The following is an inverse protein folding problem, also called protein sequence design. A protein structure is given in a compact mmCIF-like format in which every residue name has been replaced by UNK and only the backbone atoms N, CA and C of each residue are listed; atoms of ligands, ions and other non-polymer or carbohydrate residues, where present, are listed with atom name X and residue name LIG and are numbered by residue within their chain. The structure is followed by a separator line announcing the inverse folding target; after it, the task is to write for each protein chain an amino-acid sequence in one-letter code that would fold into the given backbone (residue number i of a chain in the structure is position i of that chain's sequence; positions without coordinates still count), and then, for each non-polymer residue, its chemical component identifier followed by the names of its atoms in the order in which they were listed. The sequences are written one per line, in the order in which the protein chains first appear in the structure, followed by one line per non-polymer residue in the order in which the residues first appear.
data_IF_118722494726
#
_entry.id   IF_118722494726
#
_cell.length_a   1.000
_cell.length_b   1.000
_cell.length_c   1.000
_cell.angle_alpha   90.00
_cell.angle_beta   90.00
_cell.angle_gamma   90.00
#
_symmetry.space_group_name_H-M   'P 1'
#
loop_
_entity.id
_entity.type
_entity.pdbx_description
1 polymer ?
#
# COMPACT_ATOMS: atom_id res chain seq x y z
N UNK A 1 -41.30 42.69 -38.82
CA UNK A 1 -40.83 41.57 -37.91
C UNK A 1 -40.25 39.80 -38.47
N UNK A 2 -39.86 39.93 -39.82
CA UNK A 2 -39.45 38.67 -40.37
C UNK A 2 -37.78 38.41 -40.06
N UNK A 3 -36.92 39.65 -40.06
CA UNK A 3 -35.89 39.35 -39.73
C UNK A 3 -35.49 38.73 -38.30
N UNK A 4 -35.93 39.23 -37.24
CA UNK A 4 -36.15 38.69 -35.96
C UNK A 4 -36.11 37.46 -35.90
N UNK A 5 -36.63 36.69 -36.53
CA UNK A 5 -37.26 34.99 -36.66
C UNK A 5 -36.01 34.43 -37.08
N UNK A 6 -35.25 34.90 -38.15
CA UNK A 6 -34.10 34.23 -38.90
C UNK A 6 -32.84 34.20 -37.88
N UNK A 7 -32.88 35.42 -37.27
CA UNK A 7 -31.70 35.19 -35.89
C UNK A 7 -31.95 34.51 -34.97
N UNK A 8 -33.14 34.63 -34.49
CA UNK A 8 -33.45 33.63 -33.60
C UNK A 8 -33.19 32.08 -34.10
N UNK A 9 -33.84 31.60 -35.31
CA UNK A 9 -33.56 30.09 -36.07
C UNK A 9 -31.73 29.86 -35.43
N UNK A 10 -31.37 31.07 -36.22
CA UNK A 10 -29.55 31.07 -36.45
C UNK A 10 -28.93 30.32 -35.17
N UNK A 11 -29.66 31.41 -34.04
CA UNK A 11 -28.89 31.12 -32.37
C UNK A 11 -29.04 30.24 -31.87
N UNK A 12 -31.00 29.75 -32.15
CA UNK A 12 -31.44 27.67 -31.76
C UNK A 12 -30.33 26.57 -32.91
N UNK A 13 -29.69 27.09 -34.08
CA UNK A 13 -29.27 26.31 -34.60
C UNK A 13 -27.86 26.00 -34.33
N UNK A 14 -27.19 27.11 -34.11
CA UNK A 14 -25.87 26.99 -33.40
C UNK A 14 -26.03 26.79 -31.92
N UNK A 15 -26.43 27.02 -30.91
CA UNK A 15 -26.95 26.39 -29.81
C UNK A 15 -27.05 24.68 -30.08
N UNK A 16 -27.89 24.43 -30.74
CA UNK A 16 -27.75 22.82 -31.39
C UNK A 16 -26.45 21.70 -31.98
N UNK A 17 -25.41 22.61 -32.58
CA UNK A 17 -24.08 22.51 -32.64
C UNK A 17 -23.13 21.88 -31.68
N UNK A 18 -23.64 23.12 -30.73
CA UNK A 18 -22.40 23.38 -29.50
C UNK A 18 -23.33 22.10 -28.61
N UNK A 19 -23.69 21.64 -28.37
CA UNK A 19 -24.75 20.24 -28.08
C UNK A 19 -23.95 18.77 -28.21
N UNK A 20 -23.69 18.63 -29.75
CA UNK A 20 -23.17 17.71 -30.06
C UNK A 20 -21.48 17.22 -30.15
N UNK A 21 -20.96 18.42 -29.31
CA UNK A 21 -19.60 17.94 -28.99
C UNK A 21 -19.34 16.56 -28.34
N UNK A 22 -19.36 15.23 -29.26
CA UNK A 22 -19.19 14.17 -28.60
C UNK A 22 -17.31 14.78 -28.52
N UNK A 23 -16.88 14.31 -27.07
CA UNK A 23 -15.74 14.23 -26.75
C UNK A 23 -15.43 12.86 -27.12
N UNK A 24 -14.46 13.03 -28.51
CA UNK A 24 -13.75 11.57 -29.06
C UNK A 24 -13.19 11.24 -27.29
N UNK A 25 -12.74 9.34 -27.42
CA UNK A 25 -11.33 9.24 -26.34
C UNK A 25 -10.79 9.17 -27.09
N UNK A 26 -9.29 9.96 -26.71
CA UNK A 26 -7.78 9.83 -27.11
C UNK A 26 -7.50 8.65 -26.50
N UNK A 27 -7.26 7.84 -28.06
CA UNK A 27 -6.73 6.91 -27.44
C UNK A 27 -5.48 6.78 -28.32
N UNK A 28 -4.35 6.85 -27.81
CA UNK A 28 -3.26 6.95 -28.69
C UNK A 28 -2.66 5.57 -29.71
N UNK A 29 -2.81 5.71 -30.93
CA UNK A 29 -2.10 4.42 -31.35
C UNK A 29 -0.79 4.08 -30.49
N UNK A 30 -0.50 3.28 -29.83
CA UNK A 30 0.88 3.24 -29.51
C UNK A 30 1.42 2.13 -30.28
N UNK A 31 1.61 2.30 -31.18
CA UNK A 31 2.52 1.05 -32.24
C UNK A 31 3.71 -0.01 -31.29
N UNK A 32 3.55 -1.67 -30.96
CA UNK A 32 3.61 -1.92 -30.09
C UNK A 32 5.54 -2.35 -30.71
N UNK A 33 5.42 -1.58 -31.89
CA UNK A 33 7.34 -1.91 -32.34
C UNK A 33 7.78 -0.40 -31.70
N UNK A 34 7.13 0.65 -31.38
CA UNK A 34 7.92 1.81 -30.81
C UNK A 34 8.03 1.99 -29.57
N UNK A 35 7.74 0.38 -28.73
CA UNK A 35 7.74 0.31 -27.73
C UNK A 35 9.23 0.02 -26.95
N UNK A 36 10.82 0.77 -26.12
CA UNK A 36 11.60 0.18 -26.18
C UNK A 36 11.48 0.04 -24.36
N UNK A 37 11.36 -1.11 -23.95
CA UNK A 37 11.14 -1.47 -22.98
C UNK A 37 12.40 -0.94 -22.07
N UNK A 38 12.16 -0.56 -20.63
CA UNK A 38 13.26 0.13 -19.79
C UNK A 38 13.37 -0.88 -19.16
N UNK A 39 14.51 -0.35 -18.47
CA UNK A 39 14.94 -1.35 -17.06
C UNK A 39 14.66 -0.46 -15.94
N UNK A 40 13.69 -1.58 -14.81
CA UNK A 40 13.24 -0.87 -13.82
C UNK A 40 13.84 -1.19 -12.14
N UNK A 41 14.42 -1.02 -11.71
CA UNK A 41 15.32 -1.03 -10.73
C UNK A 41 14.63 -0.45 -8.89
N UNK A 42 14.57 -1.74 -8.11
CA UNK A 42 13.76 -1.54 -7.10
C UNK A 42 14.97 -1.65 -5.58
N UNK A 43 15.95 -0.77 -5.20
CA UNK A 43 17.08 -1.34 -4.18
C UNK A 43 16.70 -0.63 -2.90
N UNK A 44 16.51 -0.92 -2.13
CA UNK A 44 16.97 -0.08 -0.73
C UNK A 44 17.69 -0.87 0.30
N UNK A 45 19.01 -0.47 0.72
CA UNK A 45 19.84 -1.15 1.78
C UNK A 45 19.47 -0.40 2.97
N UNK A 46 19.99 -0.30 4.03
CA UNK A 46 19.43 0.15 5.22
C UNK A 46 20.76 -0.06 6.24
N UNK A 47 20.50 0.00 7.31
CA UNK A 47 21.19 0.02 8.20
C UNK A 47 20.57 -1.41 9.38
N UNK A 48 19.49 -1.71 9.24
CA UNK A 48 19.44 -3.15 9.83
C UNK A 48 19.68 -4.07 8.91
N UNK A 49 19.73 -5.02 9.74
CA UNK A 49 20.30 -6.50 9.87
C UNK A 49 19.58 -6.97 8.09
N UNK A 50 20.32 -7.36 6.79
CA UNK A 50 20.07 -7.61 5.98
C UNK A 50 19.27 -9.13 5.67
N UNK A 51 19.47 -9.72 4.35
CA UNK A 51 20.61 -9.25 3.32
C UNK A 51 20.66 -7.57 2.73
N UNK A 52 21.14 -7.66 1.84
CA UNK A 52 21.30 -6.36 0.82
C UNK A 52 20.32 -6.99 -0.18
N UNK A 53 18.98 -6.73 -0.48
CA UNK A 53 18.66 -7.22 -1.75
C UNK A 53 18.14 -5.88 -2.53
N UNK A 54 17.73 -6.37 -4.34
CA UNK A 54 17.38 -5.36 -5.63
C UNK A 54 16.85 -6.43 -6.12
N UNK A 55 15.70 -6.08 -6.60
CA UNK A 55 14.77 -6.12 -8.02
C UNK A 55 14.55 -5.33 -8.96
N UNK A 56 14.89 -6.10 -10.29
CA UNK A 56 15.44 -5.99 -11.15
C UNK A 56 14.20 -6.55 -12.13
N UNK A 57 13.35 -5.43 -13.08
CA UNK A 57 12.13 -6.15 -14.02
C UNK A 57 12.14 -5.03 -15.17
N UNK A 58 11.65 -5.36 -16.02
CA UNK A 58 11.58 -4.36 -17.31
C UNK A 58 10.29 -4.09 -17.79
N UNK A 59 9.89 -2.61 -17.46
CA UNK A 59 8.57 -2.04 -18.32
C UNK A 59 8.21 -2.78 -19.12
N UNK A 60 6.67 -2.85 -19.24
CA UNK A 60 5.18 -3.80 -20.43
C UNK A 60 5.04 -2.57 -20.61
N UNK A 61 3.89 -2.59 -21.84
CA UNK A 61 3.17 -1.49 -22.51
C UNK A 61 1.85 -1.53 -21.57
N UNK A 62 1.20 -0.45 -21.57
CA UNK A 62 0.39 -0.14 -20.40
C UNK A 62 -1.23 -0.77 -20.77
N UNK A 63 -1.09 -1.39 -22.09
CA UNK A 63 -2.07 -2.24 -22.58
C UNK A 63 -1.89 -3.97 -22.26
N UNK A 64 -0.91 -4.31 -21.88
CA UNK A 64 -1.18 -5.68 -21.38
C UNK A 64 -1.66 -6.21 -19.86
N UNK A 65 -1.98 -7.13 -19.54
CA UNK A 65 -2.30 -7.72 -18.39
C UNK A 65 -1.37 -8.01 -17.25
N UNK A 66 0.19 -8.33 -17.84
CA UNK A 66 1.03 -8.24 -16.87
C UNK A 66 1.73 -6.53 -16.28
N UNK A 67 2.12 -6.66 -15.05
CA UNK A 67 2.92 -5.30 -14.53
C UNK A 67 3.67 -5.12 -14.87
N UNK A 68 4.78 -5.77 -15.04
CA UNK A 68 5.88 -5.80 -14.96
C UNK A 68 6.76 -7.20 -15.67
N UNK A 69 8.04 -7.51 -16.30
CA UNK A 69 8.91 -8.56 -16.60
C UNK A 69 9.83 -8.82 -16.00
N UNK A 70 9.94 -9.67 -14.68
CA UNK A 70 11.40 -10.26 -14.61
C UNK A 70 13.10 -10.26 -14.88
N UNK A 71 13.69 -9.56 -14.67
CA UNK A 71 15.21 -9.67 -15.60
C UNK A 71 15.74 -10.43 -14.55
N UNK A 72 16.21 -11.26 -14.93
CA UNK A 72 17.06 -12.62 -14.70
C UNK A 72 18.82 -12.77 -15.34
N UNK A 73 19.39 -13.14 -14.14
CA UNK A 73 21.07 -13.91 -14.70
C UNK A 73 21.45 -12.37 -15.29
N UNK A 74 21.23 -11.48 -14.36
CA UNK A 74 22.24 -10.11 -13.92
C UNK A 74 23.49 -10.46 -13.51
N UNK A 75 24.42 -9.76 -13.94
CA UNK A 75 25.65 -9.12 -12.48
C UNK A 75 25.18 -8.25 -11.94
N UNK A 76 24.74 -8.26 -10.27
CA UNK A 76 24.62 -7.09 -9.86
C UNK A 76 25.44 -6.76 -8.53
N UNK A 77 26.18 -6.17 -8.71
CA UNK A 77 27.64 -5.71 -7.41
C UNK A 77 27.03 -4.28 -7.10
N UNK A 78 26.80 -3.86 -5.58
CA UNK A 78 26.80 -2.56 -4.67
C UNK A 78 28.42 -2.57 -4.15
N UNK A 79 28.87 -1.38 -4.29
CA UNK A 79 30.00 -0.58 -3.92
C UNK A 79 29.79 -0.04 -3.02
N UNK A 80 30.84 -0.11 -1.83
CA UNK A 80 30.91 1.31 -1.16
C UNK A 80 32.30 2.30 -1.32
N UNK A 81 32.40 3.71 -0.95
CA UNK A 81 33.26 4.41 -0.31
C UNK A 81 34.74 4.03 0.58
N UNK A 82 34.43 3.09 1.15
CA UNK A 82 35.33 2.26 2.06
C UNK A 82 36.03 1.48 1.04
N UNK A 83 35.69 0.48 -0.25
CA UNK A 83 36.31 -0.06 -0.96
C UNK A 83 35.67 -1.32 -0.44
N UNK A 84 34.58 -1.39 0.08
CA UNK A 84 33.89 -2.94 0.13
C UNK A 84 33.30 -3.39 -1.01
N UNK A 85 33.00 -4.47 -1.68
CA UNK A 85 32.30 -4.50 -2.75
C UNK A 85 31.28 -6.05 -2.26
N UNK A 86 29.72 -6.12 -2.67
CA UNK A 86 29.11 -6.70 -1.91
C UNK A 86 28.22 -7.22 -3.61
N UNK A 87 28.38 -8.16 -4.02
CA UNK A 87 27.69 -9.51 -5.26
C UNK A 87 26.55 -9.62 -4.88
N UNK A 88 25.50 -9.58 -5.24
CA UNK A 88 24.00 -9.98 -4.84
C UNK A 88 23.75 -11.39 -5.77
N UNK A 89 23.08 -12.09 -5.55
CA UNK A 89 23.10 -13.68 -6.80
C UNK A 89 21.15 -13.65 -6.66
N UNK A 90 21.03 -14.41 -7.48
CA UNK A 90 19.69 -14.21 -8.19
C UNK A 90 18.43 -15.43 -7.32
N UNK A 91 17.45 -14.47 -6.62
CA UNK A 91 16.96 -15.81 -5.64
C UNK A 91 14.94 -16.21 -6.68
N UNK A 92 15.75 -15.62 -8.23
CA UNK A 92 15.08 -15.95 -8.86
C UNK A 92 13.54 -14.44 -9.04
N UNK A 93 12.62 -14.49 -9.86
CA UNK A 93 11.62 -13.61 -10.24
C UNK A 93 12.49 -12.24 -10.15
N UNK A 94 13.35 -11.93 -10.82
CA UNK A 94 13.75 -10.72 -10.53
C UNK A 94 14.60 -9.75 -9.19
N UNK A 95 14.60 -11.09 -8.46
CA UNK A 95 15.06 -10.70 -7.03
C UNK A 95 16.48 -10.60 -6.89
N UNK A 96 17.44 -10.29 -6.36
CA UNK A 96 18.79 -10.24 -6.31
C UNK A 96 19.59 -9.63 -5.07
N UNK A 97 20.55 -10.52 -3.81
CA UNK A 97 20.60 -10.77 -2.68
C UNK A 97 21.73 -10.83 -2.38
N UNK A 98 22.68 -10.84 -1.40
CA UNK A 98 23.68 -10.92 -0.96
C UNK A 98 23.82 -12.26 0.01
N UNK A 99 24.53 -13.12 -0.55
CA UNK A 99 24.58 -14.56 0.22
C UNK A 99 24.61 -14.16 1.83
N UNK A 100 25.24 -12.75 2.28
CA UNK A 100 25.65 -12.82 4.36
C UNK A 100 24.36 -11.83 4.17
N UNK A 101 23.19 -12.49 5.23
CA UNK A 101 22.27 -11.88 5.47
C UNK A 101 22.58 -10.93 6.97
N UNK A 102 23.80 -10.74 7.76
CA UNK A 102 24.23 -10.14 8.70
C UNK A 102 24.66 -8.66 8.30
N UNK A 103 24.44 -8.07 7.14
CA UNK A 103 24.87 -6.89 6.15
C UNK A 103 24.25 -6.07 7.39
N UNK A 104 24.61 -4.73 7.38
CA UNK A 104 24.21 -3.34 7.44
C UNK A 104 24.82 -2.40 6.96
N UNK A 105 24.03 -1.21 6.22
CA UNK A 105 24.76 -0.04 5.65
C UNK A 105 25.10 0.26 6.65
N UNK A 106 25.69 1.60 6.68
CA UNK A 106 26.41 2.10 7.66
C UNK A 106 26.58 3.85 7.45
N UNK A 107 25.89 4.24 8.85
CA UNK A 107 25.81 5.62 8.50
C UNK A 107 27.11 6.42 7.87
N UNK A 108 26.45 7.57 6.67
CA UNK A 108 27.71 8.26 6.35
C UNK A 108 28.63 7.81 5.70
N UNK A 109 28.26 6.58 5.16
CA UNK A 109 28.98 5.64 4.00
C UNK A 109 28.12 5.74 2.84
N UNK A 110 29.03 5.89 1.45
CA UNK A 110 28.23 6.25 0.33
C UNK A 110 28.59 4.78 -0.69
N UNK A 111 27.26 4.86 -1.09
CA UNK A 111 26.86 3.41 -1.86
C UNK A 111 26.61 3.63 -3.23
N UNK A 112 27.36 2.60 -4.37
CA UNK A 112 26.62 2.74 -5.43
C UNK A 112 26.36 1.38 -5.71
N UNK A 113 25.23 1.16 -6.71
CA UNK A 113 24.47 -0.10 -7.35
C UNK A 113 25.39 -0.08 -8.91
N UNK A 114 26.00 -0.97 -9.82
CA UNK A 114 26.20 -1.96 -10.91
C UNK A 114 25.50 -2.74 -11.40
N UNK A 115 25.02 -3.15 -12.41
CA UNK A 115 24.15 -3.75 -13.22
C UNK A 115 24.78 -4.18 -14.22
N UNK A 116 25.13 -5.21 -14.86
CA UNK A 116 25.31 -6.26 -16.20
C UNK A 116 24.59 -6.71 -16.55
N UNK A 117 23.63 -6.67 -17.55
CA UNK A 117 22.48 -7.52 -17.94
C UNK A 117 22.74 -8.66 -18.80
N UNK A 118 21.83 -10.01 -19.21
CA UNK A 118 22.38 -10.63 -19.90
C UNK A 118 22.28 -10.28 -21.35
N UNK A 119 22.58 -9.30 -21.73
CA UNK A 119 22.66 -9.40 -23.16
C UNK A 119 23.91 -8.26 -23.24
N UNK A 120 24.01 -7.91 -21.48
CA UNK A 120 25.73 -7.57 -21.85
C UNK A 120 25.17 -5.77 -21.59
N UNK A 121 24.19 -5.17 -21.43
CA UNK A 121 23.89 -3.59 -20.76
C UNK A 121 24.82 -3.29 -19.66
N UNK A 122 25.25 -2.25 -19.66
CA UNK A 122 25.70 -1.77 -18.57
C UNK A 122 24.59 -0.70 -17.49
N UNK A 123 24.46 -0.44 -16.66
CA UNK A 123 23.69 0.51 -15.48
C UNK A 123 24.55 0.64 -14.27
N UNK A 124 24.67 1.75 -14.25
CA UNK A 124 24.86 2.30 -12.51
C UNK A 124 23.63 3.41 -11.97
N UNK A 125 24.07 3.07 -10.75
CA UNK A 125 23.34 4.35 -9.74
C UNK A 125 24.14 6.20 -9.62
N UNK A 126 23.26 6.31 -9.64
CA UNK A 126 24.35 7.34 -8.75
C UNK A 126 24.57 7.38 -7.44
N UNK A 127 25.49 7.64 -6.71
CA UNK A 127 26.02 7.70 -5.78
C UNK A 127 25.00 7.63 -4.59
N UNK A 128 25.06 7.14 -3.34
CA UNK A 128 23.39 7.23 -2.59
C UNK A 128 24.59 7.26 -0.94
N UNK A 129 24.36 8.61 -0.29
CA UNK A 129 24.99 8.50 0.72
C UNK A 129 23.91 7.72 2.50
N UNK A 130 24.40 7.53 2.99
CA UNK A 130 23.19 6.70 3.87
C UNK A 130 23.66 7.48 5.26
N UNK A 131 22.09 8.74 4.92
CA UNK A 131 22.18 10.09 5.99
C UNK A 131 21.68 9.68 7.81
N UNK A 132 21.84 10.42 8.23
CA UNK A 132 21.67 10.06 9.78
C UNK A 132 20.00 10.49 9.59
N UNK A 133 18.93 9.87 10.35
CA UNK A 133 17.88 10.49 10.49
C UNK A 133 17.58 11.18 11.27
N UNK A 134 16.26 11.58 11.41
CA UNK A 134 15.38 11.66 12.91
C UNK A 134 14.64 11.00 13.51
N UNK A 135 14.73 10.73 14.69
CA UNK A 135 13.89 10.47 15.78
C UNK A 135 13.01 9.78 15.54
N UNK A 136 11.92 8.97 15.80
CA UNK A 136 10.23 8.83 15.95
C UNK A 136 10.20 9.26 17.20
N UNK A 137 9.76 10.87 17.73
CA UNK A 137 9.54 10.58 18.91
C UNK A 137 8.24 10.51 19.24
N UNK A 138 6.79 9.99 18.63
CA UNK A 138 5.72 9.40 19.16
C UNK A 138 5.05 9.13 17.65
N UNK A 139 3.97 7.59 17.87
CA UNK A 139 3.16 7.57 17.46
C UNK A 139 2.10 7.56 18.14
N UNK A 140 0.79 8.51 17.58
CA UNK A 140 -0.35 8.37 18.85
C UNK A 140 -1.26 8.24 17.35
N UNK A 141 -2.60 7.90 18.27
CA UNK A 141 -3.87 8.44 17.37
C UNK A 141 -5.07 9.24 18.69
N UNK A 142 -5.88 9.95 17.61
CA UNK A 142 -6.87 11.12 18.42
C UNK A 142 -8.24 10.61 17.62
N UNK A 143 -9.14 10.81 18.11
CA UNK A 143 -10.84 10.35 17.60
C UNK A 143 -11.16 12.27 17.11
N UNK A 144 -11.35 12.38 15.91
CA UNK A 144 -12.10 13.38 15.72
C UNK A 144 -13.58 12.62 14.99
N UNK A 145 -14.33 14.16 15.13
CA UNK A 145 -15.54 14.01 14.62
C UNK A 145 -15.58 14.68 12.99
N UNK A 146 -16.60 13.91 12.57
CA UNK A 146 -16.40 14.44 10.98
C UNK A 146 -18.08 14.10 10.34
N UNK A 147 -18.56 14.89 9.80
CA UNK A 147 -19.60 15.48 8.88
C UNK A 147 -19.94 14.42 7.77
N UNK A 148 -20.60 13.14 7.53
CA UNK A 148 -20.93 12.26 6.79
C UNK A 148 -22.05 12.74 5.80
N UNK A 149 -21.52 13.64 4.66
CA UNK A 149 -22.84 14.06 3.74
C UNK A 149 -23.76 12.77 3.05
N UNK A 150 -23.12 11.73 2.79
CA UNK A 150 -23.70 10.83 2.30
C UNK A 150 -25.03 10.22 2.83
N UNK A 151 -25.44 10.57 4.05
CA UNK A 151 -26.57 10.81 5.13
C UNK A 151 -27.42 11.74 4.34
N UNK A 152 -28.87 11.91 4.56
CA UNK A 152 -29.48 12.95 4.47
C UNK A 152 -30.64 12.14 5.44
N UNK A 153 -30.75 13.44 6.64
CA UNK A 153 -29.94 14.53 6.90
C UNK A 153 -28.23 13.69 7.11
N UNK A 154 -27.28 15.13 6.89
CA UNK A 154 -25.92 14.61 7.15
C UNK A 154 -26.07 14.03 8.23
N UNK A 155 -24.64 13.30 8.78
CA UNK A 155 -24.67 12.48 10.19
C UNK A 155 -23.31 12.94 10.29
N UNK A 156 -23.07 13.86 11.82
CA UNK A 156 -21.69 13.34 12.67
C UNK A 156 -21.23 11.68 12.73
N UNK A 157 -20.32 11.35 12.53
CA UNK A 157 -19.44 10.47 12.69
C UNK A 157 -17.78 10.37 13.44
N UNK A 158 -17.63 9.87 14.58
CA UNK A 158 -16.77 9.93 14.86
C UNK A 158 -15.19 8.46 13.99
N UNK A 159 -14.64 9.35 13.72
CA UNK A 159 -13.47 8.50 13.01
C UNK A 159 -12.22 8.91 14.08
N UNK A 160 -11.16 7.86 13.71
CA UNK A 160 -9.77 7.88 14.40
C UNK A 160 -8.45 7.55 13.99
N UNK A 161 -7.74 8.83 14.12
CA UNK A 161 -6.54 9.16 13.35
C UNK A 161 -5.54 8.69 13.81
N UNK A 162 -4.49 8.25 13.30
CA UNK A 162 -3.14 7.88 13.64
C UNK A 162 -1.90 9.17 13.03
N UNK A 163 -1.06 9.46 14.22
CA UNK A 163 -0.14 10.47 13.86
C UNK A 163 1.23 10.00 13.83
N UNK A 164 1.81 10.73 13.30
CA UNK A 164 3.32 10.16 13.96
C UNK A 164 4.26 11.73 14.10
N UNK A 165 5.20 11.72 14.95
CA UNK A 165 5.81 12.78 15.44
C UNK A 165 7.24 12.46 15.23
N UNK A 166 8.11 13.24 14.77
CA UNK A 166 9.32 13.26 14.51
C UNK A 166 10.82 14.44 14.65
N UNK A 167 11.50 14.00 15.44
CA UNK A 167 12.27 15.59 15.80
C UNK A 167 13.66 14.70 15.25
N UNK A 168 14.43 15.65 14.90
CA UNK A 168 15.47 15.87 13.95
C UNK A 168 16.73 16.53 14.83
N UNK A 169 17.82 17.11 14.79
CA UNK A 169 18.74 17.66 15.04
C UNK A 169 18.66 19.06 14.58
N UNK A 170 18.32 20.17 15.60
CA UNK A 170 18.10 21.64 15.93
C UNK A 170 19.09 22.35 14.00
N UNK A 171 20.04 21.66 13.46
CA UNK A 171 20.94 22.49 12.28
C UNK A 171 21.05 21.85 11.02
N UNK A 172 20.27 21.11 11.23
CA UNK A 172 19.98 19.91 9.94
C UNK A 172 18.50 19.77 9.39
N UNK A 173 18.38 19.58 8.19
CA UNK A 173 17.06 19.56 7.25
C UNK A 173 16.82 18.22 7.21
N UNK A 174 15.48 17.30 7.66
CA UNK A 174 15.28 16.35 7.68
C UNK A 174 14.27 15.98 6.65
N UNK A 175 14.62 14.87 5.75
CA UNK A 175 13.47 14.45 4.66
C UNK A 175 13.37 13.41 5.46
N UNK A 176 11.52 12.32 5.18
CA UNK A 176 11.63 11.50 5.66
C UNK A 176 10.39 11.20 5.18
N UNK A 177 10.55 9.21 4.91
CA UNK A 177 9.68 8.64 4.69
C UNK A 177 8.94 8.02 5.39
N UNK A 178 7.58 7.15 5.63
CA UNK A 178 7.26 6.68 6.37
C UNK A 178 6.37 5.70 5.40
N UNK A 179 6.20 3.88 6.20
CA UNK A 179 5.68 3.05 5.95
C UNK A 179 5.43 2.36 7.08
N UNK A 180 3.95 1.76 7.19
CA UNK A 180 3.63 0.99 8.04
C UNK A 180 3.14 -0.48 7.91
N UNK A 181 3.32 -1.30 8.98
CA UNK A 181 2.89 -3.06 8.57
C UNK A 181 1.74 -2.68 9.79
N UNK A 182 0.65 -3.44 9.95
CA UNK A 182 -0.05 -3.12 10.21
C UNK A 182 -1.09 -4.69 10.47
N UNK A 183 -0.99 -4.93 11.86
CA UNK A 183 -1.70 -6.22 12.58
C UNK A 183 -2.96 -6.33 13.03
N UNK A 184 -4.05 -6.72 12.65
CA UNK A 184 -4.80 -6.94 13.39
C UNK A 184 -5.88 -8.72 14.15
N UNK A 185 -6.58 -8.48 15.31
CA UNK A 185 -7.26 -9.46 15.65
C UNK A 185 -8.55 -9.76 15.09
N UNK A 186 -9.22 -11.04 14.99
CA UNK A 186 -10.23 -11.19 14.25
C UNK A 186 -10.37 -12.12 15.26
N UNK A 187 -12.07 -12.43 15.35
CA UNK A 187 -12.45 -13.57 16.59
C UNK A 187 -14.06 -13.71 15.14
N UNK A 188 -14.30 -14.61 15.21
CA UNK A 188 -15.56 -15.54 14.32
C UNK A 188 -16.03 -15.44 15.94
N UNK A 189 -17.49 -14.65 16.21
CA UNK A 189 -18.77 -15.23 16.90
C UNK A 189 -18.54 -16.83 17.55
N UNK A 190 -19.11 -17.00 19.20
CA UNK A 190 -18.78 -18.17 19.83
C UNK A 190 -20.21 -18.89 19.07
N UNK A 191 -21.02 -18.57 18.72
CA UNK A 191 -22.12 -18.91 18.22
C UNK A 191 -22.82 -18.87 16.54
N UNK A 192 -22.68 -18.75 15.45
CA UNK A 192 -23.73 -18.53 14.62
C UNK A 192 -24.90 -18.95 14.58
N UNK A 193 -26.39 -18.09 14.25
CA UNK A 193 -27.08 -18.22 13.95
C UNK A 193 -27.66 -18.45 12.69
N UNK A 194 -28.46 -19.80 12.32
CA UNK A 194 -29.25 -20.42 11.59
C UNK A 194 -30.77 -19.70 10.87
N UNK A 195 -30.29 -19.68 9.55
CA UNK A 195 -31.33 -19.05 8.87
C UNK A 195 -31.94 -19.75 7.47
N UNK A 196 -33.68 -20.33 7.36
CA UNK A 196 -34.14 -20.73 6.31
C UNK A 196 -33.54 -19.79 4.91
N UNK A 197 -33.99 -21.12 3.95
CA UNK A 197 -33.63 -20.55 2.50
C UNK A 197 -34.56 -18.91 2.79
N UNK A 198 -35.31 -18.89 3.41
CA UNK A 198 -36.01 -17.17 3.24
C UNK A 198 -35.86 -16.29 3.64
N UNK A 199 -34.66 -16.73 4.75
CA UNK A 199 -33.77 -15.51 5.40
C UNK A 199 -34.49 -15.76 6.84
N UNK A 200 -34.96 -16.08 7.37
CA UNK A 200 -36.15 -16.32 8.54
C UNK A 200 -34.84 -16.67 9.82
N UNK A 201 -34.43 -16.21 10.84
CA UNK A 201 -33.13 -16.32 11.67
C UNK A 201 -34.45 -17.41 12.53
N UNK A 202 -33.35 -18.90 12.82
CA UNK A 202 -33.57 -19.80 13.51
C UNK A 202 -33.19 -19.67 15.26
N UNK A 203 -33.70 -20.04 15.91
CA UNK A 203 -32.86 -20.29 17.61
C UNK A 203 -31.48 -20.98 17.78
N UNK A 204 -31.44 -22.21 16.39
CA UNK A 204 -30.54 -22.83 16.39
C UNK A 204 -29.48 -22.27 15.60
N UNK A 205 -28.02 -22.68 16.36
CA UNK A 205 -26.53 -22.14 16.31
C UNK A 205 -25.55 -23.18 15.73
N UNK A 206 -24.24 -22.60 15.54
CA UNK A 206 -23.21 -23.44 15.06
C UNK A 206 -21.85 -22.80 15.43
N UNK A 207 -21.40 -23.49 16.31
CA UNK A 207 -20.02 -23.26 17.20
C UNK A 207 -18.76 -23.49 16.13
N UNK A 208 -18.08 -22.18 15.34
CA UNK A 208 -17.34 -22.91 15.13
C UNK A 208 -15.77 -23.50 15.56
N UNK A 209 -14.90 -24.14 15.10
CA UNK A 209 -13.65 -25.12 16.38
C UNK A 209 -12.91 -23.55 16.37
N UNK A 210 -12.58 -23.41 17.71
CA UNK A 210 -11.53 -22.59 18.35
C UNK A 210 -10.47 -21.73 18.07
N UNK A 211 -9.92 -23.16 17.28
CA UNK A 211 -8.41 -22.94 16.69
C UNK A 211 -8.46 -22.08 15.28
N UNK A 212 -9.92 -22.23 14.99
CA UNK A 212 -10.14 -21.53 13.07
C UNK A 212 -10.85 -20.32 13.63
N UNK A 213 -11.30 -19.72 14.79
CA UNK A 213 -12.19 -19.00 15.43
C UNK A 213 -11.21 -17.38 15.77
N UNK A 214 -9.96 -17.71 15.64
CA UNK A 214 -8.79 -17.17 15.98
C UNK A 214 -7.62 -16.54 15.32
N UNK A 215 -7.99 -15.54 14.60
CA UNK A 215 -6.40 -15.25 13.81
C UNK A 215 -6.01 -13.85 13.47
N UNK A 216 -4.64 -13.48 13.56
CA UNK A 216 -4.03 -12.27 13.01
C UNK A 216 -4.26 -11.79 11.59
N UNK A 217 -4.64 -10.89 11.15
CA UNK A 217 -4.61 -10.46 9.71
C UNK A 217 -3.81 -9.30 9.82
N UNK A 218 -2.59 -9.54 8.35
CA UNK A 218 -1.44 -9.17 8.68
C UNK A 218 -1.65 -8.01 7.09
N UNK A 219 -1.46 -6.44 6.89
CA UNK A 219 -0.84 -6.11 5.90
C UNK A 219 -0.02 -4.57 5.94
N UNK A 220 0.61 -4.72 4.54
CA UNK A 220 1.54 -3.53 4.52
C UNK A 220 0.80 -2.34 3.77
N UNK A 221 1.83 -0.97 4.19
CA UNK A 221 0.71 -0.24 3.20
C UNK A 221 1.74 -0.12 2.03
N UNK A 222 0.72 0.57 0.69
CA UNK A 222 1.39 1.21 -0.04
C UNK A 222 1.44 2.25 -0.20
N UNK A 223 1.00 2.94 0.65
CA UNK A 223 0.97 4.51 0.59
C UNK A 223 2.12 5.24 0.69
N UNK A 224 1.94 6.21 0.17
CA UNK A 224 3.58 6.93 0.39
C UNK A 224 3.16 8.62 1.18
N UNK A 225 3.68 8.50 2.36
CA UNK A 225 4.21 9.38 3.36
C UNK A 225 5.28 9.90 2.54
N UNK A 226 5.85 11.24 2.53
CA UNK A 226 7.09 11.88 2.61
C UNK A 226 6.75 13.08 3.38
N UNK A 227 7.65 13.89 4.16
CA UNK A 227 7.33 14.86 4.56
C UNK A 227 9.09 15.41 4.68
N UNK A 228 9.34 16.93 4.52
CA UNK A 228 10.35 18.02 5.27
C UNK A 228 10.30 18.64 5.77
N UNK A 229 11.57 19.06 6.86
CA UNK A 229 11.56 20.32 7.56
C UNK A 229 12.25 21.08 6.91
N UNK A 230 12.43 21.52 5.82
CA UNK A 230 13.08 22.29 5.05
C UNK A 230 12.70 23.58 5.08
N UNK A 231 11.24 23.92 4.99
CA UNK A 231 10.39 24.93 5.48
C UNK A 231 10.07 25.55 6.63
N UNK A 232 10.23 24.62 7.45
CA UNK A 232 9.98 24.78 9.23
C UNK A 232 10.99 25.65 10.20
N UNK A 233 10.93 26.61 10.57
CA UNK A 233 11.66 26.96 11.69
C UNK A 233 12.32 26.07 12.40
N UNK A 234 12.02 24.96 12.99
CA UNK A 234 12.43 23.60 14.27
C UNK A 234 12.10 22.47 12.83
N UNK A 235 13.45 21.57 13.34
CA UNK A 235 13.50 20.33 12.43
C UNK A 235 12.41 19.55 13.24
N UNK A 236 11.32 20.03 13.72
CA UNK A 236 10.29 18.72 13.96
C UNK A 236 9.17 18.80 13.28
N UNK A 237 8.83 17.63 12.95
CA UNK A 237 7.67 16.94 12.33
C UNK A 237 6.24 16.79 13.12
N UNK A 238 5.38 17.44 13.64
CA UNK A 238 4.35 17.16 14.36
C UNK A 238 2.72 16.42 13.57
N UNK A 239 1.98 16.01 14.43
CA UNK A 239 0.85 14.91 14.06
C UNK A 239 0.48 14.92 12.17
N UNK A 240 1.66 14.18 11.81
CA UNK A 240 1.17 13.67 10.43
C UNK A 240 0.41 12.31 10.50
N UNK A 241 -0.29 12.85 9.47
CA UNK A 241 -1.54 11.67 9.50
C UNK A 241 -0.83 10.81 8.56
N UNK A 242 -0.70 9.22 9.25
CA UNK A 242 -1.12 8.04 8.41
C UNK A 242 -1.54 7.09 8.18
N UNK A 243 -3.21 7.11 8.73
CA UNK A 243 -3.88 6.17 8.79
C UNK A 243 -5.33 6.99 9.41
N UNK A 244 -6.42 6.86 8.65
CA UNK A 244 -7.28 7.02 9.39
C UNK A 244 -8.14 6.08 9.45
N UNK A 245 -9.03 5.59 10.36
CA UNK A 245 -10.11 4.33 10.52
C UNK A 245 -11.52 5.12 10.47
N UNK A 246 -12.21 4.96 9.69
CA UNK A 246 -13.60 5.22 9.37
C UNK A 246 -14.33 4.34 10.67
N UNK A 247 -15.56 4.54 11.20
CA UNK A 247 -16.75 4.19 11.80
C UNK A 247 -17.28 2.61 11.13
N UNK A 248 -17.31 1.56 11.99
CA UNK A 248 -18.24 0.38 11.62
C UNK A 248 -16.76 -0.41 10.76
N UNK A 249 -15.66 -0.49 11.05
CA UNK A 249 -14.75 -0.90 10.63
C UNK A 249 -14.21 -2.02 11.83
N UNK A 250 -13.82 -3.32 11.29
CA UNK A 250 -13.38 -4.24 11.97
C UNK A 250 -12.16 -4.41 12.64
N UNK A 251 -11.37 -3.74 11.84
CA UNK A 251 -9.53 -3.40 12.38
C UNK A 251 -9.23 -3.46 13.70
N UNK A 252 -10.11 -2.36 14.64
CA UNK A 252 -10.15 -1.68 15.62
C UNK A 252 -11.47 -2.38 16.48
N UNK A 253 -12.09 -3.56 16.20
CA UNK A 253 -13.22 -4.12 17.15
C UNK A 253 -12.32 -4.89 18.09
N UNK A 254 -11.29 -5.48 18.28
CA UNK A 254 -10.86 -6.21 19.47
C UNK A 254 -9.57 -5.39 19.57
N UNK A 255 -8.24 -5.54 19.11
CA UNK A 255 -6.94 -5.29 19.53
C UNK A 255 -6.42 -4.70 18.01
N UNK A 256 -5.43 -3.80 17.36
CA UNK A 256 -4.90 -3.67 16.59
C UNK A 256 -3.49 -3.02 16.76
N UNK A 257 -2.12 -3.66 15.67
CA UNK A 257 -1.10 -3.27 15.91
C UNK A 257 -1.06 -2.35 14.85
N UNK A 258 0.42 -1.24 15.18
CA UNK A 258 1.03 -0.57 14.04
C UNK A 258 2.28 -0.43 14.08
N UNK A 259 3.27 -0.87 13.08
CA UNK A 259 4.83 -0.88 13.24
C UNK A 259 4.89 0.43 12.09
N UNK A 260 5.40 1.53 12.40
CA UNK A 260 5.41 2.59 11.99
C UNK A 260 7.40 2.63 11.55
N UNK A 261 7.64 2.83 10.41
CA UNK A 261 9.22 2.12 9.41
C UNK A 261 9.04 3.60 8.77
N UNK A 262 9.92 4.82 9.58
CA UNK A 262 10.76 5.65 9.23
C UNK A 262 12.23 5.71 8.59
N UNK A 263 12.30 5.92 7.42
CA UNK A 263 13.15 6.08 6.65
C UNK A 263 14.23 7.46 6.40
N UNK A 264 15.15 7.72 6.73
CA UNK A 264 16.00 8.90 6.71
C UNK A 264 16.07 8.81 4.98
N UNK A 265 16.10 10.22 4.43
CA UNK A 265 16.19 10.20 2.76
C UNK A 265 17.01 11.69 2.63
N UNK A 266 17.78 11.02 1.66
CA UNK A 266 18.89 12.51 0.80
C UNK A 266 17.79 13.20 0.54
N UNK A 267 18.03 14.70 -0.04
CA UNK A 267 16.59 15.84 -0.78
C UNK A 267 16.17 15.02 -2.08
N UNK A 268 17.27 14.91 -2.48
CA UNK A 268 16.92 14.04 -3.94
C UNK A 268 16.27 12.46 -4.14
N UNK A 269 16.49 11.98 -2.85
CA UNK A 269 15.49 10.76 -2.80
C UNK A 269 14.00 11.77 -2.44
N UNK A 270 13.93 12.16 -1.81
CA UNK A 270 12.64 12.68 -1.29
C UNK A 270 11.96 13.56 -2.35
N UNK A 271 12.53 14.08 -3.40
CA UNK A 271 11.96 14.70 -4.64
C UNK A 271 11.37 13.73 -5.57
N UNK A 272 12.64 12.45 -5.94
CA UNK A 272 11.98 11.38 -6.46
C UNK A 272 10.56 10.73 -5.54
N UNK A 273 10.24 10.54 -4.87
CA UNK A 273 9.39 9.87 -3.68
C UNK A 273 7.91 11.10 -3.84
N UNK A 274 8.55 11.97 -3.86
CA UNK A 274 7.01 13.51 -3.79
C UNK A 274 6.70 13.42 -5.17
N UNK A 275 7.93 13.18 -6.53
CA UNK A 275 6.43 13.08 -7.60
C UNK A 275 6.25 11.95 -8.01
N UNK A 276 6.32 10.56 -7.17
CA UNK A 276 6.28 9.44 -7.54
C UNK A 276 4.44 9.66 -6.61
N UNK A 277 4.59 10.34 -5.42
CA UNK A 277 3.35 10.02 -4.73
C UNK A 277 2.39 11.36 -5.72
N UNK A 278 2.72 12.39 -5.95
CA UNK A 278 2.07 13.30 -6.88
C UNK A 278 1.56 12.97 -7.68
N UNK A 279 2.27 11.88 -9.03
CA UNK A 279 2.32 11.49 -9.91
C UNK A 279 0.40 9.94 -9.74
N UNK A 280 0.97 9.35 -8.54
CA UNK A 280 -0.20 8.70 -8.04
C UNK A 280 -1.69 9.01 -7.60
N UNK A 281 -1.54 9.96 -6.77
CA UNK A 281 -2.76 10.89 -6.31
C UNK A 281 -3.58 11.78 -7.30
N UNK A 282 -3.37 11.95 -8.20
CA UNK A 282 -3.66 12.41 -9.21
C UNK A 282 -4.53 12.28 -10.27
N UNK A 283 -5.26 10.69 -9.79
CA UNK A 283 -5.93 10.21 -10.34
C UNK A 283 -7.79 10.44 -9.82
N UNK A 284 -8.61 11.52 -10.21
CA UNK A 284 -10.17 12.33 -9.13
C UNK A 284 -10.64 12.90 -9.81
N UNK A 285 -9.29 14.10 -10.82
CA UNK A 285 -10.27 15.01 -11.72
C UNK A 285 -10.18 15.08 -12.92
N UNK A 286 -10.98 16.20 -13.76
CA UNK A 286 -10.96 15.97 -15.07
C UNK A 286 -9.52 16.90 -15.52
N UNK A 287 -9.09 17.39 -14.91
CA UNK A 287 -7.36 18.22 -15.12
C UNK A 287 -6.67 17.60 -14.12
N UNK A 288 -6.69 16.49 -13.88
CA UNK A 288 -5.45 15.63 -13.32
C UNK A 288 -4.36 15.94 -14.37
N UNK A 289 -2.92 15.60 -14.07
CA UNK A 289 -1.68 15.78 -14.71
C UNK A 289 -1.53 14.22 -15.22
N UNK A 290 -1.57 13.35 -16.57
CA UNK A 290 -1.51 12.74 -16.93
C UNK A 290 -0.10 11.90 -16.51
N UNK A 291 -0.61 10.70 -15.92
CA UNK A 291 0.50 9.99 -14.61
C UNK A 291 1.65 9.88 -16.12
N UNK A 292 3.25 10.48 -15.21
CA UNK A 292 4.75 10.84 -16.46
C UNK A 292 5.25 9.47 -15.95
N UNK A 293 6.66 9.26 -16.89
CA UNK A 293 7.60 8.64 -16.05
C UNK A 293 8.36 9.11 -15.03
N UNK A 294 8.38 8.68 -14.06
CA UNK A 294 8.94 9.55 -12.83
C UNK A 294 10.72 8.36 -12.95
N UNK A 295 11.53 9.49 -13.64
CA UNK A 295 13.14 8.72 -13.55
C UNK A 295 13.76 8.95 -11.98
N UNK A 296 14.11 7.77 -11.75
CA UNK A 296 15.06 7.96 -10.60
C UNK A 296 16.78 8.03 -11.01
N UNK A 297 17.80 7.57 -10.13
CA UNK A 297 19.12 7.84 -10.32
C UNK A 297 19.83 6.59 -11.23
N UNK A 298 19.01 5.96 -11.77
CA UNK A 298 19.94 4.86 -12.74
C UNK A 298 20.05 5.34 -13.76
N UNK A 299 21.31 4.94 -14.65
CA UNK A 299 21.45 5.73 -15.52
C UNK A 299 22.73 4.42 -16.83
N UNK A 300 21.97 4.44 -17.85
CA UNK A 300 23.18 3.16 -18.73
C UNK A 300 24.45 3.72 -19.35
N UNK A 301 25.67 3.13 -18.84
CA UNK A 301 27.10 3.69 -19.12
C UNK A 301 27.23 3.66 -20.63
N UNK A 302 26.39 2.58 -21.77
CA UNK A 302 26.63 2.36 -22.79
C UNK A 302 26.16 2.86 -23.92
N UNK A 303 24.52 3.37 -23.36
CA UNK A 303 24.23 4.49 -24.35
C UNK A 303 23.41 5.50 -23.41
N UNK A 304 23.00 6.29 -23.79
CA UNK A 304 22.03 7.56 -23.00
C UNK A 304 21.24 7.53 -22.90
N UNK A 305 20.29 5.64 -22.68
CA UNK A 305 19.21 5.90 -22.15
C UNK A 305 19.03 5.71 -20.91
N UNK A 306 17.60 6.37 -20.02
CA UNK A 306 17.10 5.80 -18.97
C UNK A 306 17.07 4.87 -18.61
N UNK A 307 16.95 3.80 -17.37
CA UNK A 307 16.21 3.17 -16.73
C UNK A 307 15.03 4.19 -15.21
N UNK A 308 14.64 3.43 -15.52
CA UNK A 308 13.47 3.73 -14.21
C UNK A 308 13.87 3.02 -12.65
N UNK A 309 13.09 3.46 -11.93
CA UNK A 309 13.60 3.47 -10.37
C UNK A 309 14.26 4.06 -10.02
N UNK A 310 15.03 3.82 -8.45
CA UNK A 310 16.04 4.51 -7.63
C UNK A 310 16.82 3.63 -6.67
N UNK A 311 17.98 3.75 -6.59
CA UNK A 311 18.72 2.80 -6.06
C UNK A 311 18.77 3.77 -4.43
N UNK A 312 18.82 3.17 -3.25
CA UNK A 312 18.36 4.30 -2.36
C UNK A 312 19.10 3.52 -1.03
N UNK A 313 19.54 4.37 -0.13
CA UNK A 313 20.15 4.00 1.54
C UNK A 313 19.32 4.86 2.13
N UNK A 314 19.14 4.29 3.41
CA UNK A 314 18.21 4.93 4.46
C UNK A 314 18.91 4.11 5.89
N UNK A 315 18.66 5.26 7.11
CA UNK A 315 18.80 4.88 8.26
C UNK A 315 17.29 4.38 8.32
N UNK A 316 16.80 3.37 9.09
CA UNK A 316 15.89 3.08 9.28
C UNK A 316 15.17 3.09 11.07
N UNK A 317 14.41 4.11 11.32
CA UNK A 317 13.87 3.78 12.81
C UNK A 317 11.76 3.56 12.71
N UNK A 318 12.21 2.30 13.78
CA UNK A 318 10.81 2.14 14.04
C UNK A 318 10.35 2.08 15.62
N UNK A 319 8.67 2.28 15.22
CA UNK A 319 7.84 2.48 16.44
C UNK A 319 6.88 1.76 16.27
N UNK A 320 6.38 0.67 17.26
CA UNK A 320 5.36 0.14 17.42
C UNK A 320 3.88 0.57 18.11
N UNK A 321 3.03 0.68 18.24
CA UNK A 321 1.66 0.77 18.97
C UNK A 321 0.83 -0.49 18.93
N UNK A 322 -0.08 -0.22 19.76
CA UNK A 322 -1.79 -0.84 19.96
C UNK A 322 -2.37 -0.57 20.32
N UNK A 323 -3.39 -0.44 20.09
CA UNK A 323 -4.92 -0.05 19.83
C UNK A 323 -5.60 -0.77 20.77
N UNK A 324 -5.80 -0.99 21.64
CA UNK A 324 -6.99 -2.09 22.42
C UNK A 324 -8.50 -1.11 22.12
N UNK A 325 -9.34 -2.61 22.51
CA UNK A 325 -10.99 -1.54 21.72
C UNK A 325 -11.49 -0.78 22.78
N UNK A 326 -10.27 -0.62 24.22
CA UNK A 326 -10.75 0.22 25.35
C UNK A 326 -9.77 1.30 25.26
N UNK A 327 -9.44 1.42 24.18
CA UNK A 327 -8.25 2.83 24.36
C UNK A 327 -9.44 4.06 23.30
N UNK A 328 -10.57 3.33 22.69
CA UNK A 328 -11.26 4.80 21.88
C UNK A 328 -12.68 4.14 22.03
N UNK A 329 -13.30 5.33 21.33
CA UNK A 329 -14.80 5.19 21.70
C UNK A 329 -15.75 5.02 19.90
N UNK A 330 -14.39 5.00 19.22
CA UNK A 330 -14.84 4.36 17.46
C UNK A 330 -16.28 3.43 17.64
N UNK A 331 -16.68 4.03 17.10
CA UNK A 331 -18.29 2.28 16.83
C UNK A 331 -17.62 1.26 16.11
N UNK A 332 -17.08 0.52 16.26
CA UNK A 332 -16.58 -0.73 15.68
C UNK A 332 -17.73 -1.81 15.06
N UNK A 333 -17.27 -1.93 13.95
CA UNK A 333 -18.28 -3.59 13.74
C UNK A 333 -17.69 -5.11 13.46
N UNK A 334 -18.16 -5.99 13.75
CA UNK A 334 -17.38 -7.03 13.27
C UNK A 334 -17.42 -7.40 12.15
N UNK A 335 -16.38 -7.76 11.67
CA UNK A 335 -16.32 -8.28 10.62
C UNK A 335 -17.21 -9.90 10.24
N UNK A 336 -17.73 -10.60 11.32
CA UNK A 336 -18.31 -11.59 11.28
C UNK A 336 -19.74 -11.44 11.98
N UNK A 337 -20.18 -10.03 12.17
CA UNK A 337 -21.54 -9.70 12.68
C UNK A 337 -22.21 -10.25 11.65
N UNK A 338 -22.28 -10.13 10.38
CA UNK A 338 -23.29 -11.06 9.12
C UNK A 338 -23.15 -12.17 9.04
N UNK A 339 -22.20 -13.07 9.58
CA UNK A 339 -21.99 -14.54 9.21
C UNK A 339 -23.20 -15.17 9.47
N UNK A 340 -24.08 -16.04 8.81
CA UNK A 340 -25.07 -16.83 8.92
C UNK A 340 -24.86 -18.23 8.08
N UNK A 341 -25.33 -19.38 8.96
CA UNK A 341 -25.71 -20.79 8.72
C UNK A 341 -27.39 -20.60 7.64
N UNK A 342 -27.55 -21.23 6.87
CA UNK A 342 -28.74 -21.93 6.21
C UNK A 342 -29.01 -23.45 6.18
N UNK A 343 -30.43 -23.38 6.35
CA UNK A 343 -30.49 -25.36 6.51
C UNK A 343 -29.80 -25.46 4.78
N UNK A 344 -29.39 -26.12 4.26
CA UNK A 344 -29.26 -27.14 2.86
C UNK A 344 -30.79 -27.95 2.68
N UNK A 345 -31.52 -27.83 1.63
CA UNK A 345 -32.16 -29.01 1.33
C UNK A 345 -31.63 -30.44 0.64
N UNK A 346 -30.60 -29.64 -0.13
CA UNK A 346 -30.22 -31.00 -1.02
C UNK A 346 -28.41 -30.45 -1.04
N UNK A 347 -27.29 -31.22 -1.15
CA UNK A 347 -25.95 -31.29 -0.46
C UNK A 347 -25.43 -30.37 -1.74
N UNK A 348 -24.99 -29.08 -1.74
CA UNK A 348 -24.17 -28.48 -2.92
C UNK A 348 -23.06 -29.45 -2.91
N UNK A 349 -22.10 -29.16 -3.71
CA UNK A 349 -20.86 -29.80 -3.83
C UNK A 349 -19.49 -28.87 -3.47
N UNK A 350 -19.77 -28.00 -3.18
CA UNK A 350 -18.59 -27.25 -2.74
C UNK A 350 -18.86 -26.24 -1.41
N UNK A 351 -19.39 -26.58 -0.32
CA UNK A 351 -19.63 -25.86 0.87
C UNK A 351 -20.03 -26.69 1.94
N UNK A 352 -19.18 -25.90 2.95
CA UNK A 352 -18.22 -26.71 4.51
C UNK A 352 -19.81 -27.10 5.22
N UNK A 353 -20.02 -28.47 5.49
CA UNK A 353 -20.98 -29.08 6.04
C UNK A 353 -20.80 -28.47 7.80
N UNK A 354 -21.75 -28.00 8.18
CA UNK A 354 -21.80 -28.19 9.86
C UNK A 354 -23.71 -28.81 10.43
N UNK A 355 -23.57 -29.52 11.14
CA UNK A 355 -24.58 -29.88 11.89
C UNK A 355 -25.29 -29.18 12.68
N UNK A 356 -26.54 -28.57 12.50
CA UNK A 356 -27.53 -27.90 13.60
C UNK A 356 -27.37 -28.73 15.24
N UNK A 357 -27.36 -27.47 16.28
CA UNK A 357 -26.71 -28.32 17.76
C UNK A 357 -28.16 -29.22 17.94
N UNK A 358 -29.62 -28.39 17.31
CA UNK A 358 -30.90 -28.93 17.78
C UNK A 358 -31.01 -29.90 17.10
N UNK A 359 -31.47 -29.45 15.75
CA UNK A 359 -32.10 -30.45 14.73
C UNK A 359 -31.12 -31.58 14.15
N UNK A 360 -30.18 -31.84 14.53
CA UNK A 360 -29.00 -32.71 13.69
C UNK A 360 -29.13 -32.16 11.83
N UNK A 361 -29.70 -31.15 11.76
CA UNK A 361 -29.79 -30.50 10.30
C UNK A 361 -28.64 -30.65 9.70
N UNK A 362 -27.77 -31.16 8.50
CA UNK A 362 -27.13 -30.38 7.74
C UNK A 362 -27.38 -28.96 7.09
N UNK A 363 -26.08 -27.96 7.57
CA UNK A 363 -26.64 -26.44 7.79
C UNK A 363 -25.39 -26.17 6.77
N UNK A 364 -25.31 -25.02 5.65
CA UNK A 364 -23.94 -24.55 5.09
C UNK A 364 -23.92 -23.03 5.32
N UNK A 365 -22.48 -22.98 5.26
CA UNK A 365 -22.48 -21.09 5.31
C UNK A 365 -21.46 -20.75 3.81
N UNK A 366 -22.27 -19.94 3.03
CA UNK A 366 -21.46 -19.76 1.66
C UNK A 366 -20.47 -19.03 1.68
N UNK A 367 -19.93 -18.04 3.01
CA UNK A 367 -18.72 -17.58 2.75
C UNK A 367 -17.48 -18.19 4.12
N UNK A 368 -16.78 -18.58 3.42
CA UNK A 368 -15.81 -19.50 4.03
C UNK A 368 -15.02 -18.51 5.26
N UNK A 369 -15.23 -17.55 4.85
CA UNK A 369 -14.34 -16.47 6.40
C UNK A 369 -15.04 -16.47 7.18
N UNK A 370 -16.51 -17.15 7.90
CA UNK A 370 -17.86 -17.21 8.84
C UNK A 370 -17.52 -18.71 9.31
N UNK A 371 -16.51 -19.91 8.13
CA UNK A 371 -16.04 -20.90 8.92
C UNK A 371 -14.22 -20.97 9.55
N UNK A 372 -13.79 -20.04 9.25
CA UNK A 372 -12.68 -20.22 9.32
C UNK A 372 -11.77 -18.91 8.74
N UNK A 373 -11.06 -18.70 9.94
CA UNK A 373 -10.27 -17.33 9.97
C UNK A 373 -8.94 -17.14 9.34
N UNK A 374 -8.77 -18.88 8.58
CA UNK A 374 -7.68 -19.05 7.99
C UNK A 374 -7.64 -18.49 6.68
N UNK A 375 -9.11 -17.98 6.42
CA UNK A 375 -8.87 -17.71 4.76
C UNK A 375 -8.78 -15.96 4.81
N UNK A 376 -8.49 -15.60 5.72
CA UNK A 376 -8.27 -14.05 5.66
C UNK A 376 -7.10 -13.29 6.39
N UNK A 377 -6.39 -14.51 7.16
CA UNK A 377 -5.54 -14.19 8.26
C UNK A 377 -4.62 -15.77 8.59
N UNK A 378 -3.75 -15.60 9.95
CA UNK A 378 -3.48 -16.66 10.49
C UNK A 378 -3.64 -17.10 12.10
N UNK A 379 -3.76 -18.29 12.32
CA UNK A 379 -4.01 -18.62 13.59
C UNK A 379 -3.21 -18.75 14.56
N UNK A 380 -1.42 -18.58 13.98
CA UNK A 380 -0.38 -17.94 15.03
C UNK A 380 -0.04 -16.55 15.45
N UNK A 381 -0.18 -16.73 16.47
CA UNK A 381 0.06 -15.41 17.42
C UNK A 381 1.42 -14.85 16.46
N UNK A 382 1.75 -13.43 16.57
CA UNK A 382 2.58 -12.93 16.10
C UNK A 382 3.32 -12.67 17.18
N UNK A 383 4.97 -12.74 17.31
CA UNK A 383 5.98 -13.23 18.34
C UNK A 383 5.65 -11.23 19.09
N UNK A 384 5.58 -10.15 18.23
CA UNK A 384 5.24 -8.80 18.86
C UNK A 384 4.07 -8.77 19.75
N UNK A 385 2.65 -9.95 19.45
CA UNK A 385 1.88 -9.36 19.86
C UNK A 385 1.71 -9.56 21.54
N UNK A 386 1.35 -8.42 21.85
CA UNK A 386 1.27 -8.38 23.50
C UNK A 386 -0.09 -8.74 24.21
#
# INVERSE_FOLDING_TARGET
MVQKNHINCLLTLLVGVILFACEEPFNPNIDIKDYESMLVVEGIITDQTGPFSVRLSSSVPLDTSISEIPVNGADVVISDDNGNTYRLYSGGNGWYSTINTNLKAEVGVSYMLNITTADGQQYESGIVTLEKGPEIEKVHFQESTRTNFAYSPPKEETWLDVFVNTKGEDDKTSYVKWGFEETWEVRIPDEIKVADAMGNIHDDVVRPNEELRHCWVSNSSNLIHVATTEKQEVNEILDYPIKSFAPREDMLNIKYSMLVTQYSMSKEMYNFWKKLKDNNESLGSMFDKMPGAVYGNIQCCNENKKALGYFMASEVKQKRIFIDRTDHHLKTISGYQDCLYTYAPMSPSFIYFGQSMETRASIYNSAQRCIDCLNVGTNTKPSFWE
#
